data_IF_401280921637
#
_entry.id   IF_401280921637
#
_cell.length_a   1.000
_cell.length_b   1.000
_cell.length_c   1.000
_cell.angle_alpha   90.00
_cell.angle_beta   90.00
_cell.angle_gamma   90.00
#
_symmetry.space_group_name_H-M   'P 1'
#
loop_
_entity.id
_entity.type
_entity.pdbx_description
1 polymer ?
#
# COMPACT_ATOMS: atom_id res chain seq x y z
N UNK A 1 1.24 5.58 -6.85
CA UNK A 1 0.10 5.38 -5.70
C UNK A 1 -0.99 4.91 -6.53
N UNK A 2 -0.87 4.81 -7.90
CA UNK A 2 -1.72 4.03 -8.38
C UNK A 2 -1.57 2.32 -8.28
N UNK A 3 -0.76 1.67 -8.68
CA UNK A 3 -0.80 -0.16 -8.00
C UNK A 3 -1.47 0.03 -6.77
N UNK A 4 -1.46 0.45 -5.61
CA UNK A 4 -2.53 0.29 -4.61
C UNK A 4 -3.80 0.83 -4.73
N UNK A 5 -4.23 1.69 -5.74
CA UNK A 5 -5.41 2.11 -5.64
C UNK A 5 -5.96 1.27 -6.35
N UNK A 6 -5.01 0.80 -7.96
CA UNK A 6 -5.67 -0.29 -8.28
C UNK A 6 -6.59 -1.16 -7.74
N UNK A 7 -5.35 -1.85 -6.79
CA UNK A 7 -5.46 -3.19 -6.45
C UNK A 7 -6.85 -3.00 -5.30
N UNK A 8 -7.12 -1.60 -4.90
CA UNK A 8 -8.09 -1.21 -3.87
C UNK A 8 -9.53 -1.28 -4.65
N UNK A 9 -9.34 -0.85 -5.63
CA UNK A 9 -10.78 -0.66 -6.65
C UNK A 9 -11.11 -1.77 -7.16
N UNK A 10 -10.03 -3.23 -7.21
CA UNK A 10 -10.15 -4.20 -7.90
C UNK A 10 -11.55 -5.23 -7.05
N UNK A 11 -11.43 -4.69 -5.76
CA UNK A 11 -12.02 -5.42 -5.13
C UNK A 11 -12.85 -4.49 -4.06
N UNK A 12 -14.57 -4.48 -4.00
CA UNK A 12 -15.26 -3.73 -3.12
C UNK A 12 -14.97 -3.92 -1.63
N UNK A 13 -14.54 -3.10 -1.13
CA UNK A 13 -13.99 -3.32 0.21
C UNK A 13 -12.67 -3.57 0.99
N UNK A 14 -12.16 -3.72 0.00
CA UNK A 14 -10.65 -4.03 0.41
C UNK A 14 -10.23 -2.73 1.75
N UNK A 15 -10.60 -1.52 1.11
CA UNK A 15 -10.11 -0.35 1.53
C UNK A 15 -10.38 -0.08 2.90
N UNK A 16 -11.62 -0.49 3.56
CA UNK A 16 -11.49 -0.59 4.74
C UNK A 16 -10.84 -1.71 5.70
N UNK A 17 -11.22 -2.79 4.64
CA UNK A 17 -10.31 -4.05 5.69
C UNK A 17 -8.48 -3.24 5.98
N UNK A 18 -7.92 -2.62 4.79
CA UNK A 18 -7.00 -2.37 5.27
C UNK A 18 -7.01 -1.65 5.89
N UNK A 19 -7.34 -0.53 6.17
CA UNK A 19 -7.77 0.48 7.14
C UNK A 19 -7.87 0.24 8.33
N UNK A 20 -9.06 -0.75 8.40
CA UNK A 20 -8.95 -1.66 10.07
C UNK A 20 -7.63 -2.43 10.09
N UNK A 21 -6.86 -3.34 9.48
CA UNK A 21 -5.81 -3.82 9.54
C UNK A 21 -4.32 -3.18 10.43
N UNK A 22 -4.25 -2.50 9.37
CA UNK A 22 -3.43 -1.06 9.71
C UNK A 22 -3.72 0.00 10.89
N UNK A 23 -4.79 -0.14 11.68
CA UNK A 23 -5.31 0.96 12.36
C UNK A 23 -5.42 2.17 11.92
N UNK A 24 -6.31 2.52 10.87
CA UNK A 24 -6.15 3.78 10.20
C UNK A 24 -7.99 3.73 9.74
N UNK A 25 -8.46 4.87 9.55
CA UNK A 25 -9.31 5.31 8.70
C UNK A 25 -9.28 5.57 7.10
N UNK A 26 -10.45 4.84 6.79
CA UNK A 26 -10.63 4.69 5.24
C UNK A 26 -10.21 6.18 4.30
N UNK A 27 -10.46 7.11 5.35
CA UNK A 27 -10.16 8.36 4.69
C UNK A 27 -8.34 8.84 5.34
N UNK A 28 -8.27 8.69 5.56
CA UNK A 28 -6.44 8.64 5.98
C UNK A 28 -5.91 8.08 4.91
N UNK A 29 -5.96 7.06 4.16
CA UNK A 29 -5.92 5.87 3.09
C UNK A 29 -5.84 7.09 2.17
N UNK A 30 -7.13 7.32 1.98
CA UNK A 30 -7.69 8.41 0.42
C UNK A 30 -6.94 9.41 0.57
N UNK A 31 -6.44 9.64 1.46
CA UNK A 31 -5.51 11.37 1.99
C UNK A 31 -4.31 10.91 1.23
N UNK A 32 -3.76 9.81 1.36
CA UNK A 32 -2.12 9.20 1.13
C UNK A 32 -2.12 9.60 -0.02
N UNK A 33 -1.48 10.59 -0.27
CA UNK A 33 -0.61 10.88 -2.18
C UNK A 33 0.37 9.87 -2.47
N UNK A 34 0.88 9.32 -1.27
CA UNK A 34 2.14 8.30 -1.20
C UNK A 34 1.84 7.08 0.39
N UNK A 35 2.01 6.04 -0.06
CA UNK A 35 2.79 5.37 0.99
C UNK A 35 3.18 5.67 1.54
N UNK A 36 3.00 5.90 3.03
CA UNK A 36 4.26 6.43 4.40
C UNK A 36 5.23 4.87 4.55
N UNK A 37 6.56 5.55 4.35
CA UNK A 37 7.42 4.14 4.95
C UNK A 37 7.04 3.36 6.08
N UNK A 38 6.99 3.71 6.83
CA UNK A 38 6.56 3.68 8.48
C UNK A 38 5.16 2.08 8.51
N UNK A 39 4.48 2.48 7.27
CA UNK A 39 3.29 1.21 7.16
C UNK A 39 3.76 0.47 5.83
N UNK A 40 4.73 0.43 5.29
CA UNK A 40 4.46 -0.18 3.63
C UNK A 40 4.98 -1.55 4.20
N UNK A 41 5.30 -1.89 5.22
CA UNK A 41 5.53 -3.11 5.70
C UNK A 41 4.48 -3.69 6.10
N UNK A 42 3.19 -3.04 6.79
CA UNK A 42 1.85 -3.61 7.26
C UNK A 42 1.11 -3.27 5.93
N UNK A 43 1.23 -2.64 4.87
CA UNK A 43 0.31 -2.55 3.70
C UNK A 43 0.72 -4.07 3.13
N UNK A 44 2.07 -3.90 3.08
CA UNK A 44 2.26 -5.21 2.26
C UNK A 44 2.20 -6.42 2.82
N UNK A 45 1.84 -7.14 4.30
CA UNK A 45 1.93 -8.29 4.83
C UNK A 45 0.17 -8.03 5.06
N UNK A 46 -0.66 -7.18 4.18
CA UNK A 46 -2.01 -7.30 4.35
C UNK A 46 -2.35 -7.60 2.87
N UNK A 47 -1.95 -6.68 1.94
CA UNK A 47 -2.25 -6.56 0.59
C UNK A 47 -1.18 -7.70 -0.17
N UNK A 48 -0.23 -8.41 0.45
CA UNK A 48 0.62 -8.99 -0.50
C UNK A 48 1.39 -8.33 -1.46
N UNK A 49 1.17 -7.28 -1.33
CA UNK A 49 1.81 -6.19 -2.80
C UNK A 49 3.51 -5.94 -1.99
N UNK A 50 4.44 -5.87 -2.98
CA UNK A 50 6.31 -6.01 -1.92
C UNK A 50 6.20 -4.37 -2.13
N UNK A 51 6.41 -4.14 -1.49
CA UNK A 51 6.55 -2.59 -0.74
C UNK A 51 7.47 -1.60 -2.03
N UNK A 52 8.11 -2.81 -2.56
CA UNK A 52 9.15 -2.06 -4.20
C UNK A 52 7.96 -1.61 -5.10
N UNK A 53 6.81 -1.95 -5.11
CA UNK A 53 5.78 -1.87 -5.82
C UNK A 53 5.11 -0.61 -5.38
N UNK A 54 4.76 -0.92 -3.90
CA UNK A 54 3.89 -0.32 -3.08
C UNK A 54 4.77 2.04 -3.20
N UNK A 55 5.85 1.77 -3.12
CA UNK A 55 7.00 2.77 -2.85
C UNK A 55 8.35 2.21 -4.04
N UNK A 56 8.13 3.05 -4.90
CA UNK A 56 9.40 2.17 -5.92
C UNK A 56 10.02 3.69 -5.95
N UNK A 57 9.93 5.16 -6.23
CA UNK A 57 10.45 5.70 -4.93
C UNK A 57 11.36 5.81 -4.17
N UNK A 58 11.47 5.19 -2.70
CA UNK A 58 12.06 4.63 -1.55
C UNK A 58 13.09 3.29 -2.30
N UNK A 59 12.77 2.37 -2.83
CA UNK A 59 13.26 1.18 -3.57
C UNK A 59 14.15 1.43 -4.91
N UNK A 60 13.80 2.40 -5.10
CA UNK A 60 14.54 2.84 -7.13
C UNK A 60 15.88 2.46 -6.61
N UNK A 61 16.47 1.44 -7.02
CA UNK A 61 17.66 1.46 -7.31
C UNK A 61 18.14 -0.59 -6.11
N UNK A 62 17.27 -0.54 -5.30
CA UNK A 62 16.75 -2.25 -5.34
C UNK A 62 15.79 -2.76 -6.17
N UNK A 63 16.99 -3.11 -7.14
CA UNK A 63 16.58 -4.46 -8.08
C UNK A 63 15.84 -5.46 -7.21
N UNK A 64 14.89 -5.98 -6.99
CA UNK A 64 14.44 -7.04 -7.05
C UNK A 64 15.16 -8.40 -7.34
N UNK A 65 15.89 -8.96 -6.97
CA UNK A 65 16.64 -9.96 -7.50
C UNK A 65 15.59 -10.69 -8.14
N UNK A 66 15.94 -11.10 -9.65
CA UNK A 66 15.11 -12.14 -10.07
C UNK A 66 16.33 -12.41 -11.05
#
# INVERSE_FOLDING_TARGET
MDTLRTHLKAERGNLSKLAAAIGVTPGAIAQWDKVPADRVVEIERVTGIPRQKLRPDLFEGMEAAE
#
